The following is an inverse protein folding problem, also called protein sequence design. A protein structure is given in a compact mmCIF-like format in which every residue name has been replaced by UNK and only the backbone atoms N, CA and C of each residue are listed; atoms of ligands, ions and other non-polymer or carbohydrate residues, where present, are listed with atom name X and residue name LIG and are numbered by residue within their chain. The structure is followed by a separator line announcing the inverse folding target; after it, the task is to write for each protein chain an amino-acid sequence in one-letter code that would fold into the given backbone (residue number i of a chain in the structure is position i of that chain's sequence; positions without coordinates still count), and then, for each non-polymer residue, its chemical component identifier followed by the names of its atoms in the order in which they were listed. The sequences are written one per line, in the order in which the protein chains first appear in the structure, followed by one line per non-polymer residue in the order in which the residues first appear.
data_IF_930993306340
#
_entry.id   IF_930993306340
#
_cell.length_a   1.000
_cell.length_b   1.000
_cell.length_c   1.000
_cell.angle_alpha   90.00
_cell.angle_beta   90.00
_cell.angle_gamma   90.00
#
_symmetry.space_group_name_H-M   'P 1'
#
loop_
_entity.id
_entity.type
_entity.pdbx_description
1 polymer ?
#
# COMPACT_ATOMS: atom_id res chain seq x y z
N UNK A 1 -17.38 -7.74 28.45
CA UNK A 1 -17.74 -8.07 27.53
C UNK A 1 -16.69 -8.30 25.90
N UNK A 2 -16.69 -9.34 25.13
CA UNK A 2 -16.11 -9.55 24.00
C UNK A 2 -16.91 -9.59 22.67
N UNK A 3 -16.45 -8.31 21.97
CA UNK A 3 -17.11 -8.82 20.35
C UNK A 3 -16.85 -9.33 19.75
N UNK A 4 -17.35 -10.36 19.76
CA UNK A 4 -17.03 -11.66 18.95
C UNK A 4 -17.66 -11.58 17.40
N UNK A 5 -17.33 -10.55 16.55
CA UNK A 5 -18.00 -10.16 15.10
C UNK A 5 -17.28 -11.39 14.42
N UNK A 6 -18.16 -12.48 13.80
CA UNK A 6 -18.15 -13.50 12.81
C UNK A 6 -16.92 -12.80 11.51
N UNK A 7 -16.03 -12.83 11.74
CA UNK A 7 -14.82 -12.31 10.48
C UNK A 7 -13.29 -13.55 11.20
N UNK A 8 -13.01 -14.26 10.43
CA UNK A 8 -11.70 -14.72 10.50
C UNK A 8 -11.03 -14.47 11.33
N UNK A 9 -10.51 -13.25 11.40
CA UNK A 9 -9.04 -12.41 11.38
C UNK A 9 -9.09 -11.53 12.52
N UNK A 10 -9.94 -11.35 13.61
CA UNK A 10 -10.02 -10.48 14.61
C UNK A 10 -9.16 -10.70 15.87
N UNK A 11 -9.15 -12.33 16.20
CA UNK A 11 -8.60 -12.51 17.20
C UNK A 11 -6.89 -12.79 16.68
N UNK A 12 -6.76 -12.46 15.47
CA UNK A 12 -5.22 -12.46 14.98
C UNK A 12 -4.61 -11.07 14.66
N UNK A 13 -5.43 -10.39 15.27
CA UNK A 13 -5.54 -8.71 15.34
C UNK A 13 -5.00 -7.85 16.88
N UNK A 14 -5.68 -9.06 17.72
CA UNK A 14 -5.56 -8.36 19.31
C UNK A 14 -4.20 -8.16 19.73
N UNK A 15 -3.02 -9.10 18.99
CA UNK A 15 -1.63 -8.45 19.65
C UNK A 15 -1.41 -7.43 18.78
N UNK A 16 -2.13 -6.94 17.69
CA UNK A 16 -1.97 -5.66 17.05
C UNK A 16 -2.03 -4.22 17.81
N UNK A 17 -3.38 -4.65 18.38
CA UNK A 17 -4.52 -3.86 18.89
C UNK A 17 -3.63 -3.24 20.45
N UNK A 18 -3.19 -4.30 21.20
CA UNK A 18 -2.43 -4.24 22.47
C UNK A 18 -1.01 -3.65 22.01
N UNK A 19 -0.49 -4.06 21.08
CA UNK A 19 0.86 -3.38 20.56
C UNK A 19 0.35 -1.72 19.95
N UNK A 20 -0.28 -1.14 20.00
CA UNK A 20 -0.63 -0.12 19.47
C UNK A 20 -0.81 0.72 21.03
N UNK A 21 -1.71 0.57 21.62
CA UNK A 21 -2.44 0.82 23.36
C UNK A 21 -1.17 0.60 24.25
N UNK A 22 -0.07 -0.45 24.18
CA UNK A 22 1.12 -0.44 25.15
C UNK A 22 1.97 0.17 24.70
N UNK A 23 2.20 0.86 23.37
CA UNK A 23 3.42 1.65 23.04
C UNK A 23 3.41 3.46 23.68
N UNK A 24 3.61 4.17 24.84
CA UNK A 24 3.80 5.55 24.68
C UNK A 24 4.13 6.01 23.78
N UNK A 25 5.17 5.33 23.45
CA UNK A 25 6.10 6.53 22.49
C UNK A 25 5.72 6.83 21.05
N UNK A 26 4.43 6.12 21.14
CA UNK A 26 3.61 6.53 20.00
C UNK A 26 3.28 7.98 19.00
N UNK A 27 4.50 8.91 19.30
CA UNK A 27 3.43 9.75 18.17
C UNK A 27 3.49 8.88 16.85
N UNK A 28 2.61 8.23 16.82
CA UNK A 28 1.90 7.37 15.12
C UNK A 28 2.11 8.80 14.22
N UNK A 29 2.56 8.49 12.63
CA UNK A 29 2.56 9.31 11.89
C UNK A 29 1.17 9.10 11.66
N UNK A 30 0.82 10.31 11.49
CA UNK A 30 -0.46 10.92 11.03
C UNK A 30 -0.73 10.20 9.74
N UNK A 31 -2.10 9.08 9.89
CA UNK A 31 -2.23 8.99 8.17
C UNK A 31 -2.62 9.78 7.15
N UNK A 32 -2.14 9.18 5.70
CA UNK A 32 -2.21 10.37 4.60
C UNK A 32 -3.76 10.72 4.92
N UNK A 33 -3.18 12.18 4.44
CA UNK A 33 -4.93 12.88 4.58
C UNK A 33 -5.60 12.97 3.45
N UNK A 34 -5.89 11.76 2.92
CA UNK A 34 -7.13 11.48 1.93
C UNK A 34 -8.15 10.82 2.48
N UNK A 35 -9.20 11.09 2.08
CA UNK A 35 -10.78 10.75 2.56
C UNK A 35 -11.09 9.48 1.84
N UNK A 36 -10.09 8.78 0.68
CA UNK A 36 -10.64 7.41 0.37
C UNK A 36 -9.95 7.32 -0.62
N UNK A 37 -10.00 6.16 -0.33
CA UNK A 37 -9.01 4.79 -1.40
C UNK A 37 -9.60 3.41 -1.87
N UNK A 38 -9.33 3.41 -3.46
CA UNK A 38 -10.07 2.53 -4.29
C UNK A 38 -9.00 1.39 -4.57
N UNK A 39 -8.67 0.67 -3.62
CA UNK A 39 -7.59 -0.79 -3.45
C UNK A 39 -7.68 -1.11 -4.79
N UNK A 40 -8.72 -1.75 -5.18
CA UNK A 40 -8.83 -2.28 -6.85
C UNK A 40 -8.12 -1.80 -7.44
N UNK A 41 -7.57 -0.63 -7.98
CA UNK A 41 -6.56 -0.02 -8.67
C UNK A 41 -4.99 -0.50 -8.19
N UNK A 42 -4.78 -0.70 -7.12
CA UNK A 42 -3.74 -0.90 -7.02
C UNK A 42 -2.82 0.09 -6.92
N UNK A 43 -1.33 0.24 -6.42
CA UNK A 43 -0.05 0.73 -6.08
C UNK A 43 0.31 1.23 -7.13
N UNK A 44 0.27 1.22 -8.20
CA UNK A 44 0.72 1.73 -9.86
C UNK A 44 -0.15 1.62 -10.96
N UNK A 45 -0.74 2.64 -11.89
CA UNK A 45 -1.34 2.42 -12.67
C UNK A 45 -0.70 1.04 -13.93
N UNK A 46 -1.72 0.30 -14.17
CA UNK A 46 -1.28 -0.52 -15.40
C UNK A 46 -1.36 -0.16 -16.70
N UNK A 47 -0.23 -0.81 -17.73
CA UNK A 47 0.27 -0.45 -19.05
C UNK A 47 -1.36 -0.56 -19.84
N UNK A 48 -2.58 -1.70 -19.34
CA UNK A 48 -3.24 -2.27 -20.66
C UNK A 48 -5.01 -0.96 -19.95
N UNK A 49 -4.69 -0.60 -18.85
CA UNK A 49 -5.90 0.39 -18.30
C UNK A 49 -5.10 1.39 -19.33
N UNK A 50 -4.47 1.89 -19.11
CA UNK A 50 -3.73 3.15 -19.74
C UNK A 50 -3.82 3.07 -21.15
N UNK A 51 -4.00 1.94 -21.89
CA UNK A 51 -3.82 1.27 -23.43
C UNK A 51 -5.16 1.88 -23.54
N UNK A 52 -6.14 1.39 -22.46
CA UNK A 52 -7.78 1.28 -23.35
C UNK A 52 -8.51 2.80 -23.13
N UNK A 53 -7.70 3.45 -22.36
CA UNK A 53 -8.36 4.72 -21.94
C UNK A 53 -8.08 5.06 -23.61
N UNK A 54 -6.85 5.61 -23.63
CA UNK A 54 -6.50 6.08 -24.82
C UNK A 54 -7.56 6.06 -26.35
N UNK A 55 -6.98 4.21 -25.85
CA UNK A 55 -7.81 3.85 -27.31
C UNK A 55 -9.36 4.17 -27.35
N UNK A 56 -9.82 4.36 -26.07
CA UNK A 56 -11.52 4.32 -26.36
C UNK A 56 -12.05 5.84 -26.32
N UNK A 57 -10.93 7.11 -26.12
CA UNK A 57 -11.17 8.46 -26.41
C UNK A 57 -10.96 8.59 -27.53
N UNK A 58 -9.91 8.19 -28.75
CA UNK A 58 -10.32 8.03 -29.72
C UNK A 58 -11.57 8.44 -30.36
N UNK A 59 -11.42 9.04 -31.72
CA UNK A 59 -12.29 9.74 -32.19
C UNK A 59 -13.05 8.40 -33.21
N UNK A 60 -14.43 8.11 -33.60
CA UNK A 60 -14.80 7.25 -34.90
C UNK A 60 -13.99 7.10 -36.39
N UNK A 61 -13.67 5.90 -37.04
CA UNK A 61 -13.18 6.23 -37.99
C UNK A 61 -13.66 7.23 -39.18
N UNK A 62 -14.86 7.39 -39.13
CA UNK A 62 -15.21 8.16 -40.11
C UNK A 62 -14.91 9.37 -39.55
N UNK A 63 -14.88 10.00 -38.23
CA UNK A 63 -14.17 11.55 -37.76
C UNK A 63 -12.88 11.67 -38.26
N UNK A 64 -12.00 10.16 -38.88
CA UNK A 64 -10.62 10.46 -38.76
C UNK A 64 -10.28 10.75 -40.09
N UNK A 65 -8.15 11.32 -40.32
CA UNK A 65 -8.29 11.70 -41.80
C UNK A 65 -7.71 10.81 -42.46
N UNK A 66 -7.65 9.45 -41.57
CA UNK A 66 -8.07 8.47 -42.89
C UNK A 66 -8.82 7.76 -43.65
N UNK A 67 -10.22 8.05 -42.67
CA UNK A 67 -11.38 8.04 -44.06
C UNK A 67 -11.05 8.91 -45.15
N UNK A 68 -10.82 10.01 -45.34
CA UNK A 68 -10.57 10.94 -46.15
C UNK A 68 -9.46 10.60 -47.04
N UNK A 69 -8.69 9.69 -47.17
CA UNK A 69 -7.69 9.28 -47.73
C UNK A 69 -8.28 8.88 -49.31
N UNK A 70 -7.89 9.16 -49.94
CA UNK A 70 -7.62 9.14 -52.16
C UNK A 70 -7.51 7.78 -52.32
N UNK A 71 -8.38 7.12 -52.98
CA UNK A 71 -7.87 6.08 -53.75
C UNK A 71 -6.63 5.75 -54.77
N UNK A 72 -5.80 5.00 -54.20
CA UNK A 72 -4.67 4.56 -55.44
C UNK A 72 -5.34 4.40 -56.50
N UNK A 73 -4.11 4.06 -58.00
CA UNK A 73 -4.32 3.74 -59.40
C UNK A 73 -4.65 2.21 -59.11
N UNK A 74 -5.75 2.07 -60.02
CA UNK A 74 -6.76 1.11 -60.16
C UNK A 74 -6.90 0.52 -58.86
N UNK A 75 -7.07 1.49 -57.63
CA UNK A 75 -7.06 0.23 -56.11
C UNK A 75 -9.37 0.15 -56.33
N UNK A 76 -9.58 -1.25 -56.30
CA UNK A 76 -10.65 -1.35 -55.74
C UNK A 76 -11.63 -0.71 -54.41
N UNK A 77 -12.70 -0.08 -54.53
CA UNK A 77 -13.19 0.46 -52.89
C UNK A 77 -13.08 -0.15 -51.78
N UNK A 78 -13.00 -1.54 -52.41
CA UNK A 78 -12.98 -3.12 -51.06
C UNK A 78 -11.65 -2.59 -50.80
N UNK A 79 -10.32 -2.21 -51.62
CA UNK A 79 -9.21 -2.34 -50.92
C UNK A 79 -8.76 -1.43 -50.73
N UNK A 80 -9.29 0.02 -51.02
CA UNK A 80 -9.18 1.57 -50.07
C UNK A 80 -9.71 0.98 -48.85
N UNK A 81 -11.00 0.86 -48.76
CA UNK A 81 -11.80 1.04 -47.28
C UNK A 81 -11.07 0.12 -46.52
N UNK A 82 -10.80 -1.18 -46.79
CA UNK A 82 -9.62 -1.71 -45.92
C UNK A 82 -8.38 -1.37 -45.79
N UNK A 83 -7.76 -0.88 -46.89
CA UNK A 83 -6.50 0.56 -46.27
C UNK A 83 -6.50 1.31 -45.21
N UNK A 84 -7.63 1.92 -45.58
CA UNK A 84 -7.75 2.80 -44.70
C UNK A 84 -8.34 2.78 -42.86
N UNK A 85 -8.63 1.96 -42.86
CA UNK A 85 -9.49 0.96 -41.37
C UNK A 85 -7.83 0.32 -40.99
N UNK A 86 -7.27 -0.03 -41.85
CA UNK A 86 -6.10 -0.65 -41.72
C UNK A 86 -4.85 0.29 -40.90
N UNK A 87 -4.70 1.35 -41.79
CA UNK A 87 -3.74 2.90 -41.42
C UNK A 87 -4.62 3.24 -40.03
N UNK A 88 -6.20 3.20 -39.87
CA UNK A 88 -6.57 4.07 -38.52
C UNK A 88 -6.18 2.89 -37.37
N UNK A 89 -6.21 2.00 -37.60
CA UNK A 89 -6.13 0.67 -36.30
C UNK A 89 -4.59 1.12 -36.35
N UNK A 90 -4.06 1.08 -36.89
CA UNK A 90 -2.47 0.81 -36.87
C UNK A 90 -2.08 2.19 -35.83
N UNK A 91 -2.51 3.46 -36.56
CA UNK A 91 -2.40 4.54 -35.67
C UNK A 91 -2.68 4.73 -34.05
N UNK A 92 -3.96 4.47 -34.07
CA UNK A 92 -4.73 4.06 -33.01
C UNK A 92 -3.70 3.55 -31.41
N UNK A 93 -3.36 1.70 -32.30
CA UNK A 93 -2.83 1.10 -31.18
C UNK A 93 -1.40 1.44 -30.65
N UNK A 94 -0.61 2.28 -32.26
CA UNK A 94 0.53 3.06 -32.07
C UNK A 94 0.55 3.92 -31.15
N UNK A 95 -0.75 4.90 -31.46
CA UNK A 95 -0.56 6.37 -30.00
C UNK A 95 -0.95 5.47 -28.72
N UNK A 96 -1.77 4.71 -28.68
CA UNK A 96 -2.31 4.26 -27.80
C UNK A 96 -1.03 3.80 -26.82
N UNK A 97 0.04 2.70 -27.47
CA UNK A 97 0.87 2.36 -26.74
C UNK A 97 1.99 3.28 -26.64
N UNK A 98 2.44 4.04 -27.73
CA UNK A 98 3.74 4.77 -27.16
C UNK A 98 2.84 5.79 -25.79
N UNK A 99 1.92 5.93 -26.07
CA UNK A 99 1.64 7.41 -24.70
C UNK A 99 0.96 6.45 -23.48
N UNK A 100 0.88 5.04 -23.52
CA UNK A 100 0.54 4.49 -22.14
C UNK A 100 1.85 4.71 -21.42
N UNK A 101 2.89 3.81 -22.28
CA UNK A 101 4.42 3.90 -21.88
C UNK A 101 4.73 4.86 -21.66
N UNK A 102 4.74 6.48 -21.71
CA UNK A 102 5.20 7.65 -21.78
C UNK A 102 4.44 7.86 -20.66
N UNK A 103 3.14 7.76 -19.99
CA UNK A 103 2.36 8.16 -18.75
C UNK A 103 3.35 7.01 -17.70
N UNK A 104 3.29 5.39 -17.82
CA UNK A 104 3.99 4.93 -16.82
C UNK A 104 5.70 5.39 -16.77
N UNK A 105 6.30 5.86 -17.59
CA UNK A 105 7.93 6.10 -17.29
C UNK A 105 7.50 7.83 -16.14
N UNK A 106 6.27 8.39 -15.76
CA UNK A 106 6.19 9.30 -15.03
C UNK A 106 5.87 8.88 -13.98
N UNK A 107 5.38 7.65 -13.72
CA UNK A 107 4.92 6.81 -12.27
C UNK A 107 6.30 6.91 -11.58
N UNK A 108 6.74 7.45 -9.79
CA UNK A 108 5.15 7.59 -9.51
C UNK A 108 5.38 9.53 -9.01
N UNK A 109 3.83 9.84 -10.00
CA UNK A 109 3.55 11.08 -9.44
C UNK A 109 1.98 11.07 -9.50
N UNK A 110 1.32 11.97 -8.78
CA UNK A 110 0.05 12.23 -8.69
C UNK A 110 -0.94 12.34 -10.04
N UNK A 111 -0.30 13.45 -10.30
CA UNK A 111 -1.09 14.43 -11.79
C UNK A 111 0.27 13.84 -12.83
N UNK A 112 -0.05 13.31 -13.35
CA UNK A 112 0.95 13.05 -14.67
C UNK A 112 0.77 14.23 -15.58
N UNK A 113 1.98 14.70 -16.33
CA UNK A 113 1.84 16.03 -17.08
C UNK A 113 1.27 15.36 -18.19
N UNK A 114 0.59 16.48 -19.12
CA UNK A 114 -0.55 15.95 -20.51
C UNK A 114 0.65 15.34 -21.52
N UNK A 115 0.27 14.08 -22.06
CA UNK A 115 1.22 13.45 -23.55
C UNK A 115 0.76 14.28 -24.65
N UNK A 116 1.14 14.93 -25.66
CA UNK A 116 0.66 15.17 -26.74
C UNK A 116 0.99 14.60 -27.64
N UNK A 117 -1.15 13.93 -27.73
CA UNK A 117 -1.33 13.71 -28.60
C UNK A 117 -2.11 14.29 -29.61
N UNK A 118 -2.54 14.15 -30.88
CA UNK A 118 -2.66 15.59 -32.01
C UNK A 118 -4.16 15.58 -31.22
N UNK A 119 -4.06 16.96 -31.29
CA UNK A 119 -5.59 17.31 -31.43
C UNK A 119 -6.32 17.08 -32.26
N UNK A 120 -7.65 16.75 -32.14
CA UNK A 120 -8.46 16.52 -33.17
C UNK A 120 -8.53 15.23 -33.36
N UNK A 121 -7.89 14.19 -33.40
CA UNK A 121 -8.04 12.86 -32.98
C UNK A 121 -8.08 11.71 -32.05
N UNK A 122 -8.09 12.69 -30.77
CA UNK A 122 -8.83 12.35 -29.69
C UNK A 122 -9.44 13.13 -29.38
N UNK A 123 -10.56 12.75 -27.93
CA UNK A 123 -11.20 13.15 -27.25
C UNK A 123 -10.11 13.46 -25.71
N UNK A 124 -8.99 14.82 -26.04
CA UNK A 124 -7.96 15.09 -25.05
C UNK A 124 -8.58 15.15 -23.28
N UNK A 125 -9.61 16.06 -23.28
CA UNK A 125 -10.23 16.16 -21.65
C UNK A 125 -11.12 15.18 -21.73
N UNK A 126 -11.40 14.26 -21.75
CA UNK A 126 -12.40 12.96 -20.94
C UNK A 126 -11.19 11.99 -21.24
N UNK A 127 -10.10 11.94 -21.70
CA UNK A 127 -8.68 10.77 -21.47
C UNK A 127 -7.99 11.85 -20.47
N UNK A 128 -7.69 13.37 -20.05
CA UNK A 128 -7.27 14.00 -19.21
C UNK A 128 -7.55 13.15 -17.87
N UNK A 129 -8.79 13.39 -18.04
CA UNK A 129 -9.65 13.17 -16.28
C UNK A 129 -9.45 12.01 -16.33
N UNK A 130 -9.63 11.11 -17.29
CA UNK A 130 -9.54 9.39 -16.79
C UNK A 130 -8.14 8.94 -16.23
N UNK A 131 -7.25 9.47 -17.23
CA UNK A 131 -5.84 8.98 -16.59
C UNK A 131 -5.08 10.05 -15.47
N UNK A 132 -5.56 11.35 -14.92
CA UNK A 132 -5.68 11.78 -13.81
C UNK A 132 -6.13 11.19 -12.40
N UNK A 133 -7.36 10.90 -12.58
CA UNK A 133 -8.28 10.01 -11.88
C UNK A 133 -7.40 8.49 -11.22
N UNK A 134 -7.22 7.88 -12.39
CA UNK A 134 -6.70 6.35 -11.73
C UNK A 134 -4.88 7.18 -11.42
N UNK A 135 -4.49 7.81 -11.84
CA UNK A 135 -2.83 8.29 -11.33
C UNK A 135 -3.21 8.98 -10.16
N UNK A 136 -4.18 9.04 -9.47
CA UNK A 136 -4.72 9.97 -8.30
C UNK A 136 -5.34 8.89 -7.22
N UNK A 137 -5.49 7.78 -7.71
CA UNK A 137 -5.87 6.70 -7.12
C UNK A 137 -5.27 5.60 -6.57
N UNK A 138 -4.34 4.87 -7.31
CA UNK A 138 -3.21 4.51 -7.56
C UNK A 138 -2.02 4.86 -6.90
N UNK A 139 -1.53 6.09 -6.99
CA UNK A 139 -0.88 7.40 -5.79
C UNK A 139 -1.39 7.50 -4.22
N UNK A 140 -2.38 7.72 -3.88
CA UNK A 140 -2.82 7.47 -2.73
C UNK A 140 -2.96 6.12 -2.38
N UNK A 141 -3.37 5.08 -3.04
CA UNK A 141 -2.81 3.57 -2.16
C UNK A 141 -1.31 3.65 -1.79
N UNK A 142 -0.27 3.96 -3.14
CA UNK A 142 1.23 4.30 -2.69
C UNK A 142 1.50 4.69 -1.40
N UNK A 143 0.61 5.93 -1.19
CA UNK A 143 0.88 6.65 -0.19
C UNK A 143 0.84 5.85 1.09
N UNK A 144 -0.43 5.21 1.26
CA UNK A 144 -1.45 4.34 2.36
C UNK A 144 -0.23 3.10 2.28
N UNK A 145 0.27 2.26 1.24
CA UNK A 145 1.04 1.48 1.45
C UNK A 145 2.63 1.58 2.10
N UNK A 146 3.37 2.94 2.03
CA UNK A 146 4.58 3.37 2.23
C UNK A 146 4.07 3.91 4.01
N UNK A 147 3.18 4.20 4.54
CA UNK A 147 2.42 4.62 5.61
C UNK A 147 2.68 3.37 6.36
N UNK A 148 1.54 2.22 6.01
CA UNK A 148 1.67 0.95 6.56
C UNK A 148 2.44 0.24 7.12
N UNK A 149 4.00 0.39 5.75
CA UNK A 149 5.09 -0.02 5.96
C UNK A 149 6.16 0.24 7.25
N UNK A 150 6.32 1.87 7.38
CA UNK A 150 6.41 2.52 8.18
C UNK A 150 6.36 2.38 9.98
N UNK A 151 4.50 2.23 9.90
CA UNK A 151 4.15 2.01 11.05
C UNK A 151 4.40 0.15 11.44
N UNK A 152 4.42 -0.86 10.43
CA UNK A 152 4.89 -1.89 10.55
C UNK A 152 6.57 -1.88 11.43
N UNK A 153 7.15 -1.10 10.96
CA UNK A 153 8.91 -1.30 11.24
C UNK A 153 9.04 -0.71 12.63
N UNK A 154 8.27 0.32 12.63
CA UNK A 154 7.89 0.96 14.33
C UNK A 154 7.26 -0.51 15.61
N UNK A 155 6.42 -0.79 15.02
CA UNK A 155 5.86 -2.05 15.56
C UNK A 155 7.17 -3.48 15.81
N UNK A 156 8.20 -3.76 14.83
CA UNK A 156 8.92 -4.26 14.91
C UNK A 156 9.77 -4.04 15.51
N UNK A 157 10.45 -2.85 15.85
CA UNK A 157 11.39 -2.30 16.52
C UNK A 157 11.06 -2.35 18.03
N UNK A 158 10.02 -1.36 18.42
CA UNK A 158 9.38 -1.78 19.53
C UNK A 158 9.41 -2.98 20.62
N UNK A 159 8.67 -4.05 19.38
CA UNK A 159 9.09 -5.54 19.62
C UNK A 159 10.55 -5.70 20.02
N UNK A 160 11.24 -5.64 19.39
CA UNK A 160 12.43 -5.88 19.45
C UNK A 160 13.26 -5.42 20.66
N UNK A 161 13.11 -4.28 21.06
CA UNK A 161 13.70 -3.37 22.00
C UNK A 161 12.78 -4.10 23.46
N UNK A 162 11.82 -4.45 23.75
CA UNK A 162 10.81 -5.20 24.73
C UNK A 162 11.41 -6.18 24.66
N UNK A 163 11.94 -6.70 24.02
CA UNK A 163 12.47 -8.57 24.12
C UNK A 163 13.96 -8.39 24.68
N UNK A 164 14.53 -7.18 24.80
CA UNK A 164 15.82 -6.94 25.54
C UNK A 164 15.18 -6.33 27.05
N UNK A 165 14.19 -6.30 27.35
CA UNK A 165 14.20 -6.22 28.51
C UNK A 165 14.28 -7.32 29.37
N UNK A 166 14.90 -7.49 30.41
CA UNK A 166 14.74 -8.65 31.24
C UNK A 166 13.27 -9.47 31.55
N UNK A 167 12.97 -10.46 31.24
CA UNK A 167 11.74 -11.05 31.57
C UNK A 167 11.65 -10.23 33.14
N UNK A 168 11.42 -9.57 33.60
CA UNK A 168 11.08 -9.31 35.05
C UNK A 168 9.67 -10.59 35.73
N UNK A 169 10.47 -11.93 36.03
CA UNK A 169 10.07 -12.97 36.10
C UNK A 169 9.12 -12.56 37.41
N UNK A 170 7.68 -12.84 36.95
CA UNK A 170 6.34 -12.51 37.50
C UNK A 170 6.43 -13.35 38.82
N UNK A 171 6.94 -13.45 39.75
CA UNK A 171 6.78 -14.17 40.74
C UNK A 171 5.13 -13.85 41.37
N UNK A 172 4.37 -14.76 40.68
CA UNK A 172 3.16 -15.19 41.60
C UNK A 172 3.58 -15.46 42.66
N UNK A 173 3.19 -14.79 44.03
CA UNK A 173 3.50 -15.67 45.61
C UNK A 173 1.70 -15.53 45.77
N UNK A 174 1.03 -16.81 45.59
CA UNK A 174 -0.15 -17.36 45.87
C UNK A 174 0.03 -16.92 47.46
N UNK A 175 -1.69 -16.12 47.59
CA UNK A 175 -1.61 -15.99 49.04
C UNK A 175 -1.91 -17.30 49.70
N UNK A 176 -0.98 -17.40 51.20
CA UNK A 176 -1.09 -18.46 51.68
C UNK A 176 -2.57 -18.52 52.32
N UNK A 177 -3.12 -19.93 51.61
CA UNK A 177 -4.76 -19.95 52.00
C UNK A 177 -4.98 -20.64 53.60
N UNK A 178 -4.95 -19.55 54.16
CA UNK A 178 -5.65 -19.71 55.41
C UNK A 178 -6.75 -20.22 55.54
N UNK A 179 -7.31 -21.55 55.80
CA UNK A 179 -8.44 -21.73 55.94
C UNK A 179 -9.79 -21.31 56.63
N UNK A 180 -9.60 -20.32 56.29
CA UNK A 180 -11.38 -19.01 57.10
C UNK A 180 -12.52 -20.00 56.70
N UNK A 181 -13.14 -20.67 57.33
CA UNK A 181 -14.22 -21.19 56.83
C UNK A 181 -15.20 -19.49 57.65
N UNK A 182 -15.63 -19.29 57.29
CA UNK A 182 -16.46 -18.16 57.50
C UNK A 182 -17.53 -17.14 55.79
N UNK A 183 -18.04 -17.38 56.36
CA UNK A 183 -19.41 -16.69 54.45
C UNK A 183 -18.30 -14.95 54.25
N UNK A 184 -18.07 -14.77 53.40
CA UNK A 184 -17.36 -13.30 53.10
C UNK A 184 -18.03 -12.82 51.74
N UNK A 185 -18.66 -11.82 52.46
CA UNK A 185 -19.44 -10.28 51.59
C UNK A 185 -18.41 -9.69 51.06
N UNK A 186 -17.70 -10.36 49.98
CA UNK A 186 -16.56 -8.98 49.24
C UNK A 186 -17.47 -7.98 48.79
N UNK A 187 -17.73 -6.61 49.60
CA UNK A 187 -17.93 -5.30 48.59
C UNK A 187 -17.54 -4.72 47.50
N UNK A 188 -17.90 -4.21 46.77
CA UNK A 188 -17.05 -3.68 45.41
C UNK A 188 -15.73 -2.88 46.29
N UNK A 189 -15.93 -2.09 46.98
CA UNK A 189 -14.60 -1.23 47.71
C UNK A 189 -13.50 -1.61 48.03
N UNK A 190 -13.95 -3.32 48.35
CA UNK A 190 -12.55 -3.95 48.87
C UNK A 190 -11.83 -4.88 47.92
N UNK A 191 -12.70 -4.85 46.29
CA UNK A 191 -12.26 -5.43 45.32
C UNK A 191 -10.77 -4.54 44.98
N UNK A 192 -11.08 -3.16 44.89
CA UNK A 192 -10.23 -2.12 44.43
C UNK A 192 -9.67 -1.82 45.36
N UNK A 193 -9.36 -1.80 46.85
CA UNK A 193 -8.50 -1.29 48.38
C UNK A 193 -7.40 -2.25 47.70
N UNK A 194 -7.17 -3.29 46.98
CA UNK A 194 -6.09 -3.79 47.05
C UNK A 194 -4.56 -2.74 46.48
N UNK A 195 -3.62 -2.65 47.38
CA UNK A 195 -2.54 -1.97 47.23
C UNK A 195 -1.78 -2.55 45.33
N UNK A 196 -1.73 -1.94 45.10
CA UNK A 196 -0.67 -2.35 43.44
C UNK A 196 -0.08 -2.93 43.44
N UNK A 197 0.36 -4.29 43.03
CA UNK A 197 1.16 -5.34 43.49
C UNK A 197 2.79 -4.60 43.04
N UNK A 198 3.56 -4.45 43.96
CA UNK A 198 5.09 -4.34 43.66
C UNK A 198 5.59 -4.83 42.81
N UNK A 199 6.73 -4.46 41.91
CA UNK A 199 8.06 -4.91 41.18
C UNK A 199 8.82 -5.12 41.72
N UNK A 200 9.15 -6.48 42.38
CA UNK A 200 10.45 -6.26 42.78
C UNK A 200 11.44 -5.97 42.01
N UNK A 201 11.71 -4.89 41.66
CA UNK A 201 13.33 -4.88 41.11
C UNK A 201 14.54 -5.56 42.20
N UNK A 202 14.84 -6.71 41.26
CA UNK A 202 16.18 -7.35 41.85
C UNK A 202 17.49 -6.55 41.33
N UNK A 203 17.73 -5.76 42.52
CA UNK A 203 19.24 -5.06 42.57
C UNK A 203 19.97 -5.99 42.59
N UNK A 204 20.84 -6.19 41.34
CA UNK A 204 22.33 -6.78 41.48
C UNK A 204 22.85 -5.75 41.45
N UNK A 205 23.40 -5.40 42.47
CA UNK A 205 24.48 -4.46 42.94
C UNK A 205 25.55 -4.68 42.31
N UNK A 206 25.91 -4.11 41.24
CA UNK A 206 27.01 -3.68 40.66
C UNK A 206 27.75 -1.93 40.74
N UNK A 207 27.71 -2.04 42.14
CA UNK A 207 28.58 -0.71 42.20
C UNK A 207 29.69 -0.64 41.34
N UNK A 208 29.72 0.09 40.71
CA UNK A 208 31.22 0.01 39.32
C UNK A 208 30.98 2.08 39.62
N UNK A 209 31.77 2.94 40.26
CA UNK A 209 31.92 4.19 39.95
C UNK A 209 32.56 4.09 38.60
N UNK A 210 32.03 5.17 37.79
CA UNK A 210 32.50 5.41 36.45
C UNK A 210 33.04 6.89 36.56
N UNK A 211 34.22 7.05 36.44
CA UNK A 211 34.44 8.14 36.49
C UNK A 211 34.01 9.28 35.46
N UNK A 212 33.75 10.57 35.84
CA UNK A 212 33.19 11.18 35.42
C UNK A 212 34.63 12.68 34.61
N UNK A 213 34.47 11.83 33.29
CA UNK A 213 35.16 12.80 32.32
C UNK A 213 35.30 13.12 30.72
N UNK A 214 35.44 14.28 29.73
CA UNK A 214 34.82 14.25 28.63
C UNK A 214 33.91 14.07 27.96
N UNK A 215 33.45 15.33 28.35
CA UNK A 215 31.92 15.53 27.00
C UNK A 215 33.17 16.50 26.23
N UNK A 216 33.92 16.03 25.02
CA UNK A 216 34.43 17.45 24.23
C UNK A 216 33.45 17.16 23.07
N UNK A 217 32.49 18.07 22.48
CA UNK A 217 32.23 18.31 21.40
C UNK A 217 33.12 18.71 20.14
N UNK A 218 33.10 18.81 18.85
CA UNK A 218 33.07 19.52 18.21
C UNK A 218 31.66 19.56 17.36
N UNK A 219 31.25 20.62 17.32
CA UNK A 219 30.19 21.09 15.97
C UNK A 219 30.65 21.23 14.37
N UNK A 220 30.22 21.13 13.73
CA UNK A 220 30.41 21.56 12.67
C UNK A 220 31.58 21.15 11.43
N UNK A 221 31.12 20.18 10.19
CA UNK A 221 31.54 20.05 9.12
C UNK A 221 30.30 19.35 7.80
N UNK A 222 29.61 21.01 7.02
CA UNK A 222 29.20 20.92 6.21
C UNK A 222 29.89 20.17 4.81
N UNK A 223 28.80 19.05 4.11
CA UNK A 223 29.46 19.11 2.74
C UNK A 223 29.79 17.71 2.35
N UNK A 224 29.45 17.47 0.73
CA UNK A 224 30.36 16.60 0.16
C UNK A 224 29.59 15.23 -0.01
N UNK A 225 29.06 14.67 -1.02
CA UNK A 225 29.08 14.94 -2.22
C UNK A 225 28.27 13.56 -2.89
N UNK A 226 26.63 13.66 -3.53
CA UNK A 226 26.24 12.54 -4.30
C UNK A 226 26.78 12.09 -5.43
N UNK A 227 27.61 11.00 -5.47
CA UNK A 227 28.76 10.55 -6.60
C UNK A 227 28.03 9.16 -6.65
N UNK A 228 27.29 8.69 -7.82
CA UNK A 228 27.47 7.81 -8.97
C UNK A 228 27.74 6.70 -8.75
N UNK A 229 26.60 5.54 -8.78
CA UNK A 229 27.03 4.15 -8.67
C UNK A 229 25.99 2.99 -9.41
N UNK A 230 26.26 3.39 -10.77
CA UNK A 230 25.13 1.96 -11.79
C UNK A 230 25.72 0.70 -11.04
N UNK A 231 24.77 -0.29 -11.02
CA UNK A 231 25.42 -1.30 -12.03
C UNK A 231 24.25 -1.58 -13.59
N UNK A 232 24.68 -2.01 -14.34
CA UNK A 232 23.91 -2.65 -15.30
C UNK A 232 24.03 -4.45 -15.00
N UNK A 233 22.17 -4.75 -15.07
CA UNK A 233 22.05 -5.94 -14.84
C UNK A 233 20.69 -6.40 -15.78
N UNK A 234 21.21 -6.28 -17.19
CA UNK A 234 20.57 -7.54 -18.01
C UNK A 234 19.57 -8.65 -17.00
N UNK A 235 18.37 -8.82 -17.09
CA UNK A 235 17.75 -9.88 -17.10
C UNK A 235 16.33 -9.17 -17.34
N UNK A 236 15.64 -10.32 -18.43
CA UNK A 236 14.20 -10.41 -18.64
C UNK A 236 12.94 -10.87 -17.17
N UNK A 237 12.31 -9.71 -17.31
CA UNK A 237 11.16 -10.42 -16.64
C UNK A 237 9.86 -10.02 -17.16
N UNK A 238 9.25 -10.70 -17.97
CA UNK A 238 7.41 -10.20 -18.47
C UNK A 238 6.46 -10.53 -16.50
N UNK A 239 6.78 -9.51 -16.21
CA UNK A 239 5.83 -9.78 -15.07
C UNK A 239 4.59 -9.08 -15.65
N UNK A 240 3.82 -10.56 -15.59
CA UNK A 240 1.97 -10.49 -16.50
C UNK A 240 1.71 -9.78 -15.13
N UNK A 241 1.55 -8.68 -15.27
CA UNK A 241 0.26 -7.85 -14.49
C UNK A 241 -1.71 -8.06 -15.01
N UNK A 242 -1.95 -9.17 -14.12
CA UNK A 242 -3.41 -9.52 -14.32
C UNK A 242 -3.34 -10.92 -13.26
N UNK A 243 -3.92 -11.32 -12.15
CA UNK A 243 -4.45 -12.18 -10.99
C UNK A 243 -5.79 -12.39 -11.64
N UNK A 244 -5.98 -13.64 -12.21
CA UNK A 244 -6.98 -13.86 -12.47
C UNK A 244 -7.33 -14.44 -11.35
N UNK A 245 -8.78 -14.02 -10.63
CA UNK A 245 -9.52 -14.68 -9.65
C UNK A 245 -10.59 -15.43 -9.92
N UNK A 246 -10.58 -16.42 -10.96
CA UNK A 246 -11.43 -16.78 -10.95
C UNK A 246 -11.95 -18.29 -10.12
N UNK A 247 -12.85 -17.31 -9.32
CA UNK A 247 -13.31 -18.35 -8.28
C UNK A 247 -14.55 -19.55 -8.47
N UNK A 248 -13.82 -20.76 -8.62
CA UNK A 248 -14.93 -21.69 -8.88
C UNK A 248 -15.68 -22.10 -8.35
N UNK A 249 -16.98 -22.05 -8.18
CA UNK A 249 -18.18 -22.13 -7.51
C UNK A 249 -18.60 -23.75 -7.74
N UNK A 250 -17.82 -24.97 -7.26
CA UNK A 250 -18.52 -26.22 -7.30
C UNK A 250 -20.28 -25.87 -6.77
N UNK A 251 -21.09 -26.39 -7.89
CA UNK A 251 -22.40 -26.75 -7.37
C UNK A 251 -21.76 -28.15 -6.91
N UNK A 252 -22.75 -28.63 -5.45
CA UNK A 252 -23.02 -29.99 -5.12
C UNK A 252 -24.62 -29.46 -4.34
N UNK A 253 -25.55 -30.21 -4.94
CA UNK A 253 -26.75 -30.42 -5.14
C UNK A 253 -27.71 -31.14 -6.52
N UNK A 254 -28.93 -32.08 -6.06
CA UNK A 254 -28.95 -32.86 -5.02
C UNK A 254 -29.83 -33.94 -5.88
N UNK A 255 -29.53 -35.00 -5.41
CA UNK A 255 -30.51 -36.15 -6.00
C UNK A 255 -32.02 -36.14 -5.38
N UNK A 256 -32.85 -36.16 -6.15
CA UNK A 256 -34.44 -37.09 -6.10
C UNK A 256 -34.97 -37.37 -7.52
N UNK A 257 -34.64 -38.63 -7.53
CA UNK A 257 -35.97 -39.64 -8.42
C UNK A 257 -35.52 -41.17 -8.55
#
# INVERSE_FOLDING_TARGET
MAYASKSPNLADLVPVFIAFASNPQSQWEDPPSYDSYTLSEGYQPCQSTLYNYVSNCAYSFEHSPESSEPARYKESTYDLRRRQLQMYHSRRNSDADATARQLLKRWPCETPPWCSLKPGLYDVPDLTSKVQSHFSSCYHNLKLKDHLARVQDKLNNAYSQASAIPILQYSFQPSQTVPHRTFWSLTVDQLFARPAPSLQVHGGERSKSIPSSICRRPSDQCGMLWKGGLPDSSKDDRTTCCGDTHGTLRSVQSQLH
#
